data_IF_369599436808
#
_entry.id   IF_369599436808
#
_cell.length_a   1.000
_cell.length_b   1.000
_cell.length_c   1.000
_cell.angle_alpha   90.00
_cell.angle_beta   90.00
_cell.angle_gamma   90.00
#
_symmetry.space_group_name_H-M   'P 1'
#
loop_
_entity.id
_entity.type
_entity.pdbx_description
1 polymer ?
#
# COMPACT_ATOMS: atom_id res chain seq x y z
N UNK A 1 -17.00 -60.15 0.85
CA UNK A 1 -17.85 -59.19 2.10
C UNK A 1 -17.09 -58.18 1.77
N UNK A 2 -18.60 -57.13 1.01
CA UNK A 2 -18.21 -55.86 0.97
C UNK A 2 -19.19 -54.77 1.77
N UNK A 3 -18.76 -53.81 2.54
CA UNK A 3 -19.25 -53.26 3.63
C UNK A 3 -20.19 -51.93 2.74
N UNK A 4 -21.32 -51.92 3.47
CA UNK A 4 -22.37 -51.36 3.03
C UNK A 4 -22.45 -49.61 3.52
N UNK A 5 -22.22 -48.55 2.78
CA UNK A 5 -22.27 -47.25 3.62
C UNK A 5 -23.38 -47.16 4.68
N UNK A 6 -22.60 -45.92 5.48
CA UNK A 6 -24.24 -45.52 6.81
C UNK A 6 -24.99 -44.69 5.98
N UNK A 7 -26.07 -44.68 6.44
CA UNK A 7 -27.08 -43.69 6.35
C UNK A 7 -27.11 -42.07 6.47
N UNK A 8 -27.73 -40.95 5.96
CA UNK A 8 -27.83 -40.16 5.85
C UNK A 8 -28.90 -39.56 7.03
N UNK A 9 -28.63 -39.23 8.37
CA UNK A 9 -29.73 -38.86 9.15
C UNK A 9 -30.16 -37.01 8.74
N UNK A 10 -31.67 -36.71 8.22
CA UNK A 10 -31.95 -35.77 8.01
C UNK A 10 -32.37 -34.75 9.66
N UNK A 11 -31.77 -34.12 9.79
CA UNK A 11 -32.42 -33.38 10.97
C UNK A 11 -32.76 -32.06 10.56
N UNK A 12 -34.54 -31.74 11.27
CA UNK A 12 -35.32 -31.56 10.77
C UNK A 12 -34.89 -29.79 11.66
N UNK A 13 -35.34 -28.51 10.83
CA UNK A 13 -35.30 -27.39 10.97
C UNK A 13 -36.14 -27.14 11.97
N UNK A 14 -35.64 -25.90 13.31
CA UNK A 14 -36.73 -25.47 14.63
C UNK A 14 -36.49 -23.93 13.93
N UNK A 15 -37.54 -23.42 13.56
CA UNK A 15 -38.03 -21.71 13.33
C UNK A 15 -37.69 -21.23 14.85
N UNK A 16 -37.09 -20.27 15.31
CA UNK A 16 -37.61 -19.93 16.43
C UNK A 16 -37.00 -18.05 16.52
N UNK A 17 -38.28 -17.36 16.55
CA UNK A 17 -38.06 -16.17 15.95
C UNK A 17 -38.01 -14.85 17.50
N UNK A 18 -37.48 -13.96 18.07
CA UNK A 18 -37.38 -13.08 17.83
C UNK A 18 -36.64 -11.99 17.71
N UNK A 19 -37.77 -10.76 17.19
CA UNK A 19 -38.14 -9.63 17.64
C UNK A 19 -36.74 -8.60 18.02
N UNK A 20 -37.40 -7.49 17.32
CA UNK A 20 -36.07 -6.61 17.23
C UNK A 20 -35.35 -5.73 18.30
N UNK A 21 -34.21 -5.04 18.64
CA UNK A 21 -34.20 -3.90 18.98
C UNK A 21 -33.35 -3.09 18.26
N UNK A 22 -33.94 -1.76 18.10
CA UNK A 22 -32.92 -0.73 17.63
C UNK A 22 -32.43 -0.28 18.60
N UNK A 23 -31.04 0.57 18.09
CA UNK A 23 -30.48 0.98 18.52
C UNK A 23 -30.00 1.91 19.89
N UNK A 24 -29.18 1.80 20.83
CA UNK A 24 -29.53 3.10 21.28
C UNK A 24 -27.95 3.85 21.17
N UNK A 25 -27.94 4.59 20.38
CA UNK A 25 -27.49 5.68 20.30
C UNK A 25 -27.34 6.78 21.32
N UNK A 26 -25.89 6.68 22.28
CA UNK A 26 -25.57 8.18 23.06
C UNK A 26 -24.85 8.97 22.39
N UNK A 27 -25.40 9.84 22.11
CA UNK A 27 -24.12 10.93 21.33
C UNK A 27 -23.40 11.74 22.89
N UNK A 28 -22.23 11.96 22.94
CA UNK A 28 -21.55 12.36 23.64
C UNK A 28 -21.37 13.87 23.31
N UNK A 29 -21.72 14.85 24.67
CA UNK A 29 -21.26 16.34 23.98
C UNK A 29 -19.76 16.35 23.51
N UNK A 30 -19.73 16.95 22.59
CA UNK A 30 -18.26 18.04 22.88
C UNK A 30 -18.24 18.94 23.53
N UNK A 31 -17.29 18.71 24.53
CA UNK A 31 -16.71 20.78 25.11
C UNK A 31 -15.28 20.75 24.94
N UNK A 32 -15.91 22.47 24.71
CA UNK A 32 -14.27 22.96 23.67
C UNK A 32 -13.21 23.11 24.71
N UNK A 33 -12.35 23.14 24.16
CA UNK A 33 -10.94 23.55 24.87
C UNK A 33 -10.78 25.07 25.56
N UNK A 34 -10.17 25.26 26.57
CA UNK A 34 -9.93 26.12 27.39
C UNK A 34 -8.50 26.54 27.03
N UNK A 35 -8.39 27.92 25.82
CA UNK A 35 -7.18 28.62 26.53
C UNK A 35 -5.33 28.32 27.03
N UNK A 36 -4.63 29.04 25.71
CA UNK A 36 -3.45 28.81 26.37
C UNK A 36 -3.52 30.38 27.47
N UNK A 37 -2.66 29.56 28.68
CA UNK A 37 -1.96 30.43 29.50
C UNK A 37 -0.44 30.28 29.83
N UNK A 38 0.15 31.50 28.98
CA UNK A 38 1.82 31.22 29.52
C UNK A 38 1.57 32.22 30.68
N UNK A 39 2.37 31.76 31.91
CA UNK A 39 2.41 32.44 33.28
C UNK A 39 3.70 33.05 33.32
N UNK A 40 4.34 34.38 33.30
CA UNK A 40 5.44 34.90 33.43
C UNK A 40 5.44 34.65 35.31
N UNK A 41 6.83 34.53 35.35
CA UNK A 41 7.20 35.02 36.47
C UNK A 41 8.61 36.15 36.18
N UNK A 42 8.44 37.09 36.93
CA UNK A 42 9.12 38.10 37.11
C UNK A 42 10.55 37.73 37.46
N UNK A 43 11.91 37.92 37.73
CA UNK A 43 12.64 39.60 37.52
C UNK A 43 13.89 39.42 37.50
N UNK A 44 14.94 39.49 36.83
CA UNK A 44 15.46 40.62 36.93
C UNK A 44 17.20 41.18 35.90
N UNK A 45 17.07 42.48 35.77
CA UNK A 45 18.24 42.47 34.61
C UNK A 45 18.06 43.98 33.87
N UNK A 46 18.50 44.85 33.84
CA UNK A 46 18.29 46.36 33.71
C UNK A 46 19.12 46.60 32.57
N UNK A 47 18.56 46.53 31.41
CA UNK A 47 18.86 47.52 29.72
C UNK A 47 18.36 48.52 29.64
N UNK A 48 18.32 50.09 29.14
CA UNK A 48 17.71 50.64 28.58
C UNK A 48 16.86 50.02 27.40
N UNK A 49 15.49 50.63 26.68
CA UNK A 49 14.73 50.58 25.97
C UNK A 49 14.38 51.73 25.08
N UNK A 50 14.94 52.53 23.94
CA UNK A 50 14.93 53.36 23.36
C UNK A 50 13.24 53.06 22.14
N UNK A 51 12.81 54.32 22.06
CA UNK A 51 11.46 53.90 21.58
C UNK A 51 10.96 53.20 19.77
N UNK A 52 10.12 52.34 19.73
CA UNK A 52 9.89 51.57 18.78
C UNK A 52 9.37 52.70 17.35
N UNK A 53 10.08 52.38 16.81
CA UNK A 53 9.42 52.81 14.73
C UNK A 53 8.66 51.40 14.48
N UNK A 54 7.32 51.83 13.93
CA UNK A 54 6.54 50.54 13.11
C UNK A 54 7.46 50.56 11.80
N UNK A 55 7.95 49.16 11.61
CA UNK A 55 7.89 48.57 11.36
C UNK A 55 6.80 47.77 10.48
N UNK A 56 6.20 48.38 8.84
CA UNK A 56 5.34 47.47 8.13
C UNK A 56 5.65 46.68 7.69
N UNK A 57 4.80 45.89 7.29
CA UNK A 57 5.05 44.61 6.80
C UNK A 57 4.89 44.51 5.41
N UNK A 58 5.78 44.38 4.26
CA UNK A 58 5.86 44.70 3.11
C UNK A 58 5.14 43.67 2.20
N UNK A 59 4.69 43.73 1.25
CA UNK A 59 4.47 42.99 0.02
C UNK A 59 3.79 41.64 0.37
N UNK A 60 2.09 42.10 0.05
CA UNK A 60 1.13 41.11 -0.19
C UNK A 60 1.01 41.67 -2.33
N UNK A 61 1.18 40.63 -2.91
CA UNK A 61 1.37 40.42 -4.47
C UNK A 61 -0.05 40.22 -4.87
N UNK A 62 -0.80 41.44 -4.70
CA UNK A 62 -2.25 41.82 -5.43
C UNK A 62 -2.49 41.63 -7.07
N UNK A 63 -2.70 40.21 -7.53
CA UNK A 63 -3.40 40.04 -8.96
C UNK A 63 -4.15 41.12 -9.39
N UNK A 64 -3.29 42.26 -9.88
CA UNK A 64 -4.18 43.31 -10.77
C UNK A 64 -5.79 42.75 -11.14
N UNK A 65 -6.34 43.48 -10.42
CA UNK A 65 -8.28 43.31 -10.79
C UNK A 65 -8.69 44.00 -12.15
N UNK A 66 -8.09 43.40 -13.28
CA UNK A 66 -8.16 44.12 -14.43
C UNK A 66 -9.77 44.47 -14.90
N UNK A 67 -9.54 45.95 -14.33
CA UNK A 67 -11.08 46.50 -14.57
C UNK A 67 -11.51 46.64 -15.47
N UNK A 68 -12.66 45.87 -15.49
CA UNK A 68 -14.09 45.61 -16.44
C UNK A 68 -15.09 46.70 -16.57
N UNK A 69 -14.71 47.49 -17.73
CA UNK A 69 -16.22 48.58 -18.54
C UNK A 69 -16.29 49.63 -18.29
N UNK A 70 -15.53 50.46 -19.03
CA UNK A 70 -16.53 51.91 -19.28
C UNK A 70 -16.28 52.44 -21.27
N UNK A 71 -16.76 51.73 -21.98
CA UNK A 71 -17.04 51.85 -23.46
C UNK A 71 -18.24 51.27 -23.79
N UNK A 72 -19.41 51.60 -23.94
CA UNK A 72 -20.33 52.20 -24.83
C UNK A 72 -20.71 53.39 -25.08
N UNK A 73 -20.51 53.24 -26.01
CA UNK A 73 -20.88 54.49 -27.22
C UNK A 73 -20.53 53.79 -28.70
N UNK A 74 -21.62 52.79 -28.58
CA UNK A 74 -21.39 52.12 -30.04
C UNK A 74 -22.99 53.04 -31.14
N UNK A 75 -22.46 53.65 -32.37
CA UNK A 75 -23.24 54.15 -32.85
C UNK A 75 -24.03 52.88 -34.19
N UNK A 76 -25.12 52.74 -34.75
CA UNK A 76 -25.92 52.10 -35.57
C UNK A 76 -24.58 51.94 -36.46
N UNK A 77 -24.43 50.73 -36.62
CA UNK A 77 -24.02 49.61 -37.72
C UNK A 77 -23.65 48.15 -37.16
N UNK A 78 -24.18 47.67 -38.53
CA UNK A 78 -24.73 46.67 -38.51
C UNK A 78 -23.47 45.15 -38.21
N UNK A 79 -23.32 44.07 -37.71
CA UNK A 79 -23.51 42.74 -37.70
C UNK A 79 -22.23 42.02 -38.50
N UNK A 80 -20.94 42.31 -37.68
CA UNK A 80 -19.50 40.92 -37.68
C UNK A 80 -19.12 41.28 -36.83
N UNK A 81 -19.18 41.84 -35.37
CA UNK A 81 -18.18 41.40 -34.17
C UNK A 81 -18.83 40.29 -33.24
N UNK A 82 -20.13 39.44 -33.22
CA UNK A 82 -20.49 38.88 -32.60
C UNK A 82 -19.66 37.26 -33.13
N UNK A 83 -19.81 36.89 -34.01
CA UNK A 83 -19.07 35.69 -34.33
C UNK A 83 -17.31 35.23 -33.71
N UNK A 84 -16.66 36.62 -33.64
CA UNK A 84 -15.10 36.19 -33.75
C UNK A 84 -15.05 36.27 -32.09
N UNK A 85 -15.84 36.83 -31.01
CA UNK A 85 -15.62 36.93 -30.04
C UNK A 85 -16.42 35.25 -29.22
N UNK A 86 -17.26 34.67 -30.05
CA UNK A 86 -17.88 33.50 -29.62
C UNK A 86 -16.89 32.46 -29.71
N UNK A 87 -15.79 32.36 -31.35
CA UNK A 87 -14.93 31.89 -31.36
C UNK A 87 -13.77 31.71 -30.52
N UNK A 88 -13.50 32.84 -29.67
CA UNK A 88 -12.24 33.37 -29.32
C UNK A 88 -12.46 32.55 -27.60
N UNK A 89 -13.82 32.53 -27.47
CA UNK A 89 -14.25 31.80 -25.88
C UNK A 89 -14.55 30.49 -25.93
N UNK A 90 -15.02 29.81 -27.57
CA UNK A 90 -14.49 28.11 -27.64
C UNK A 90 -13.41 27.99 -27.91
N UNK A 91 -12.42 28.50 -28.21
CA UNK A 91 -10.45 28.24 -28.04
C UNK A 91 -9.67 28.09 -26.91
N UNK A 92 -10.48 29.06 -25.88
CA UNK A 92 -9.88 28.71 -24.65
C UNK A 92 -10.49 28.26 -23.32
N UNK A 93 -11.44 27.45 -23.93
CA UNK A 93 -12.28 25.69 -23.85
C UNK A 93 -11.52 24.92 -24.46
N UNK A 94 -10.29 24.66 -24.88
CA UNK A 94 -9.28 23.31 -24.40
C UNK A 94 -9.29 23.53 -22.93
N UNK A 95 -10.14 22.65 -22.66
CA UNK A 95 -9.71 22.41 -21.50
C UNK A 95 -8.99 21.30 -21.30
N UNK A 96 -7.58 21.58 -20.88
CA UNK A 96 -6.92 20.48 -20.15
C UNK A 96 -7.50 19.32 -19.82
N UNK A 97 -7.42 18.41 -20.93
CA UNK A 97 -8.36 17.25 -20.53
C UNK A 97 -7.60 16.26 -19.40
N UNK A 98 -8.27 16.31 -18.30
CA UNK A 98 -7.84 16.08 -16.99
C UNK A 98 -7.18 14.88 -17.17
N UNK A 99 -5.50 14.61 -17.42
CA UNK A 99 -4.81 13.31 -17.40
C UNK A 99 -5.80 12.50 -16.31
N UNK A 100 -5.72 11.10 -17.35
CA UNK A 100 -6.19 10.07 -16.70
C UNK A 100 -5.51 9.67 -15.56
N UNK A 101 -6.43 10.11 -14.08
CA UNK A 101 -5.51 10.06 -12.87
C UNK A 101 -4.64 8.24 -12.82
N UNK A 102 -3.53 8.40 -12.53
CA UNK A 102 -2.23 7.37 -12.47
C UNK A 102 -2.26 6.57 -10.87
N UNK A 103 -2.20 5.91 -10.68
CA UNK A 103 -1.98 4.73 -9.37
C UNK A 103 -0.42 4.00 -9.76
N UNK A 104 0.39 4.94 -8.94
CA UNK A 104 1.60 4.34 -8.34
C UNK A 104 1.41 3.76 -7.74
N UNK A 105 2.38 2.17 -8.00
CA UNK A 105 2.58 1.13 -7.04
C UNK A 105 4.02 1.14 -7.13
N UNK A 106 4.58 1.54 -5.65
CA UNK A 106 5.66 1.12 -4.68
C UNK A 106 5.88 -0.12 -4.58
N UNK A 107 6.69 -0.90 -5.11
CA UNK A 107 7.05 -2.35 -4.60
C UNK A 107 8.36 -2.94 -4.12
N UNK A 108 8.42 -3.51 -2.99
CA UNK A 108 9.45 -4.19 -3.07
C UNK A 108 9.26 -5.56 -1.94
N UNK A 109 9.96 -6.69 -2.08
CA UNK A 109 9.74 -8.20 -1.97
C UNK A 109 10.45 -8.93 -1.17
N UNK A 110 10.79 -10.01 -0.85
CA UNK A 110 11.80 -10.67 -0.12
C UNK A 110 12.76 -9.85 0.66
N UNK A 111 12.33 -9.29 1.62
CA UNK A 111 13.50 -8.68 2.30
C UNK A 111 13.66 -9.05 3.41
N UNK A 112 14.66 -9.58 3.99
CA UNK A 112 14.83 -10.29 4.81
C UNK A 112 16.01 -9.66 5.80
N UNK A 113 16.28 -8.78 5.60
CA UNK A 113 17.55 -7.24 6.41
C UNK A 113 16.94 -6.28 6.66
N UNK A 114 16.85 -6.31 7.91
CA UNK A 114 16.97 -4.35 8.50
C UNK A 114 17.86 -3.65 7.82
N UNK A 115 19.10 -3.96 7.67
CA UNK A 115 20.59 -3.08 7.58
C UNK A 115 20.75 -3.28 6.11
N UNK A 116 21.62 -2.55 5.61
CA UNK A 116 22.03 -3.02 4.55
C UNK A 116 23.09 -4.22 4.09
N UNK A 117 23.03 -4.84 2.88
CA UNK A 117 23.20 -5.87 2.35
C UNK A 117 24.80 -5.60 1.49
N UNK A 118 25.40 -6.24 1.17
CA UNK A 118 26.36 -6.58 0.15
C UNK A 118 27.75 -5.82 0.65
N UNK A 119 28.20 -5.92 1.84
CA UNK A 119 29.15 -4.89 2.85
C UNK A 119 28.49 -3.30 2.81
N UNK A 120 27.37 -3.66 3.27
CA UNK A 120 26.75 -1.74 3.14
C UNK A 120 26.62 -0.90 1.58
N UNK A 121 27.03 -1.82 0.71
CA UNK A 121 26.35 -1.47 -0.86
C UNK A 121 25.13 -1.07 -1.23
N UNK A 122 24.36 -2.50 -0.96
CA UNK A 122 22.85 -2.30 -1.28
C UNK A 122 22.19 -2.42 -0.17
N UNK A 123 20.70 -2.23 -0.92
CA UNK A 123 19.67 -2.21 0.65
C UNK A 123 19.83 -1.15 1.87
N UNK A 124 19.11 -1.65 2.67
CA UNK A 124 19.06 -0.59 3.69
C UNK A 124 17.71 -0.37 3.94
N UNK A 125 16.83 -0.66 5.37
CA UNK A 125 15.48 -0.52 4.96
C UNK A 125 15.38 0.96 5.36
N UNK A 126 16.34 1.65 5.96
CA UNK A 126 16.37 3.26 6.08
C UNK A 126 16.26 3.78 5.10
N UNK A 127 17.60 3.62 3.94
CA UNK A 127 17.89 4.45 2.78
C UNK A 127 16.27 3.58 1.71
N UNK A 128 15.89 2.56 1.90
CA UNK A 128 14.25 2.32 1.16
C UNK A 128 13.51 3.17 1.57
N UNK A 129 13.46 3.73 3.19
CA UNK A 129 12.13 4.80 3.42
C UNK A 129 12.46 5.86 3.15
N UNK A 130 13.80 6.28 3.17
CA UNK A 130 13.68 7.91 2.25
C UNK A 130 13.64 8.02 0.76
N UNK A 131 13.58 6.84 -0.12
CA UNK A 131 13.04 7.07 -1.23
C UNK A 131 11.66 6.61 -1.58
N UNK A 132 11.14 6.47 -0.58
CA UNK A 132 9.73 5.62 -0.56
C UNK A 132 8.69 6.91 -0.03
N UNK A 133 9.44 7.76 0.80
CA UNK A 133 9.36 9.31 1.67
C UNK A 133 8.84 10.26 0.13
N UNK A 134 10.30 9.95 -0.34
CA UNK A 134 10.19 10.97 -1.82
C UNK A 134 8.71 10.64 -2.93
N UNK A 135 9.16 9.19 -3.12
CA UNK A 135 7.60 8.57 -4.14
C UNK A 135 6.92 9.48 -3.61
N UNK A 136 6.37 8.90 -2.49
CA UNK A 136 5.11 9.09 -2.00
C UNK A 136 4.74 10.73 -2.01
N UNK A 137 5.75 11.58 -1.56
CA UNK A 137 5.44 13.51 -2.06
C UNK A 137 5.20 13.55 -3.29
N UNK A 138 5.66 12.68 -4.08
CA UNK A 138 5.94 13.23 -5.45
C UNK A 138 4.88 12.44 -6.11
N UNK A 139 3.87 11.97 -6.07
CA UNK A 139 3.09 10.68 -6.28
C UNK A 139 1.86 10.71 -5.64
N UNK A 140 1.09 11.24 -5.37
CA UNK A 140 0.04 11.28 -3.89
C UNK A 140 -0.95 10.15 -4.22
N UNK A 141 -1.20 9.61 -5.32
CA UNK A 141 -1.73 8.38 -5.75
C UNK A 141 -0.99 7.38 -5.59
N UNK A 142 -0.31 6.97 -4.51
CA UNK A 142 0.45 6.04 -4.39
C UNK A 142 -0.50 4.84 -3.58
N UNK A 143 0.29 3.26 -3.89
CA UNK A 143 0.21 2.49 -2.94
C UNK A 143 1.28 2.17 -2.29
N UNK A 144 2.10 1.33 -1.23
CA UNK A 144 3.29 0.72 -1.60
C UNK A 144 2.91 -1.22 -0.52
N UNK A 145 3.18 -1.41 -1.80
CA UNK A 145 2.65 -3.38 -1.54
C UNK A 145 4.09 -3.75 -1.60
N UNK A 146 4.26 -4.77 -0.49
CA UNK A 146 5.13 -5.65 0.16
C UNK A 146 4.37 -7.17 -0.44
N UNK A 147 5.24 -7.90 -1.67
CA UNK A 147 5.12 -9.19 -2.02
C UNK A 147 5.75 -10.63 -1.56
N UNK A 148 5.82 -10.45 0.20
CA UNK A 148 5.90 -11.60 0.52
C UNK A 148 7.42 -12.05 0.98
N UNK A 149 7.37 -12.78 1.58
CA UNK A 149 8.68 -13.05 2.21
C UNK A 149 9.82 -11.87 2.85
N UNK A 150 8.99 -11.95 4.62
CA UNK A 150 9.50 -11.10 5.73
C UNK A 150 10.25 -11.84 6.73
N UNK A 151 9.44 -12.26 7.19
CA UNK A 151 9.51 -13.31 8.55
C UNK A 151 10.99 -13.97 8.81
N UNK A 152 11.74 -14.88 7.48
CA UNK A 152 12.56 -15.51 7.24
C UNK A 152 13.32 -15.89 6.71
N UNK A 153 14.50 -16.02 6.20
CA UNK A 153 15.54 -16.69 6.80
C UNK A 153 16.92 -16.01 7.13
N UNK A 154 16.92 -14.74 7.96
CA UNK A 154 18.01 -14.06 8.66
C UNK A 154 18.19 -14.22 10.13
N UNK A 155 19.80 -14.15 10.44
CA UNK A 155 20.20 -14.17 11.74
C UNK A 155 18.95 -13.76 13.03
N UNK A 156 18.91 -12.75 12.09
CA UNK A 156 17.64 -11.61 13.04
C UNK A 156 16.03 -12.62 13.18
N UNK A 157 15.67 -12.79 11.98
CA UNK A 157 14.22 -13.63 12.27
C UNK A 157 14.88 -14.87 13.38
N UNK A 158 15.93 -15.68 13.58
CA UNK A 158 16.37 -16.64 14.34
C UNK A 158 15.89 -16.30 15.85
N UNK A 159 16.28 -15.02 16.20
CA UNK A 159 16.27 -14.49 17.27
C UNK A 159 14.53 -13.54 17.68
N UNK A 160 14.46 -12.76 16.69
CA UNK A 160 13.16 -11.95 17.13
C UNK A 160 11.69 -12.67 16.19
N UNK A 161 12.14 -13.79 15.58
CA UNK A 161 10.77 -14.94 14.53
C UNK A 161 10.50 -13.72 13.77
N UNK A 162 10.99 -12.64 13.15
CA UNK A 162 9.85 -11.65 12.31
C UNK A 162 10.11 -10.11 12.71
N UNK A 163 9.63 -10.13 14.11
CA UNK A 163 9.12 -9.23 14.65
C UNK A 163 9.91 -7.71 13.97
N UNK A 164 11.13 -7.61 14.06
CA UNK A 164 12.14 -7.35 13.44
C UNK A 164 11.89 -6.33 12.44
N UNK A 165 11.86 -6.92 11.16
CA UNK A 165 10.70 -6.48 9.74
C UNK A 165 9.39 -6.35 10.33
N UNK A 166 8.51 -6.51 10.76
CA UNK A 166 7.13 -6.29 11.11
C UNK A 166 7.11 -5.12 11.47
N UNK A 167 7.89 -4.49 12.45
CA UNK A 167 8.38 -2.90 13.16
C UNK A 167 9.08 -2.17 12.37
N UNK A 168 9.55 -2.78 11.15
CA UNK A 168 9.62 -1.89 9.63
C UNK A 168 9.24 -1.25 8.74
N UNK A 169 8.47 -2.49 8.52
CA UNK A 169 7.12 -2.05 7.76
C UNK A 169 6.14 -1.54 8.23
N UNK A 170 5.83 -1.91 9.29
CA UNK A 170 5.18 -0.92 10.03
C UNK A 170 5.64 0.80 10.25
N UNK A 171 6.56 1.16 10.45
CA UNK A 171 7.17 2.66 10.37
C UNK A 171 7.27 2.77 8.90
N UNK A 172 7.42 2.06 7.76
CA UNK A 172 8.15 2.21 6.34
C UNK A 172 6.37 2.53 6.00
N UNK A 173 5.26 2.27 6.96
CA UNK A 173 3.66 2.32 6.48
C UNK A 173 3.01 2.04 5.06
N UNK A 174 3.79 -0.02 4.83
CA UNK A 174 2.97 -0.70 3.66
C UNK A 174 1.64 -0.22 3.92
N UNK A 175 1.24 -0.23 2.88
CA UNK A 175 -0.24 -0.15 2.27
C UNK A 175 -1.02 -2.00 2.46
N UNK A 176 -0.53 -3.02 1.69
CA UNK A 176 -0.79 -3.73 1.45
C UNK A 176 0.24 -5.00 1.88
N UNK A 177 0.30 -6.48 2.54
CA UNK A 177 1.47 -7.42 2.31
C UNK A 177 0.48 -8.47 1.84
N UNK A 178 1.49 -9.79 1.02
CA UNK A 178 0.61 -11.00 0.81
C UNK A 178 1.56 -11.64 2.04
N UNK A 179 1.23 -12.40 1.38
CA UNK A 179 2.47 -13.87 2.48
C UNK A 179 3.22 -14.00 1.57
N UNK A 180 4.54 -15.29 1.86
CA UNK A 180 5.65 -15.63 1.01
C UNK A 180 5.72 -17.06 1.60
N UNK A 181 6.32 -17.49 1.43
CA UNK A 181 6.64 -19.37 2.22
C UNK A 181 7.22 -19.20 3.30
N UNK A 182 8.43 -18.17 3.66
CA UNK A 182 9.13 -17.55 4.67
C UNK A 182 8.34 -17.16 6.06
N UNK A 183 7.50 -17.00 5.44
CA UNK A 183 6.20 -16.26 6.42
C UNK A 183 5.69 -17.72 7.55
N UNK A 184 5.82 -18.79 6.87
CA UNK A 184 5.50 -20.24 7.13
C UNK A 184 6.64 -20.78 8.47
N UNK A 185 7.86 -20.20 8.33
CA UNK A 185 8.85 -20.68 8.58
C UNK A 185 8.54 -21.29 10.45
N UNK A 186 8.29 -20.26 10.70
CA UNK A 186 8.16 -20.30 12.64
C UNK A 186 6.43 -20.74 12.83
N UNK A 187 6.06 -21.55 11.73
CA UNK A 187 4.42 -22.27 11.82
C UNK A 187 3.53 -21.21 12.04
N UNK A 188 2.45 -21.41 11.73
CA UNK A 188 1.27 -20.64 11.80
C UNK A 188 1.01 -19.92 12.80
N UNK A 189 1.53 -20.41 14.21
CA UNK A 189 0.92 -20.17 15.51
C UNK A 189 1.60 -18.13 15.99
N UNK A 190 3.00 -19.07 15.27
CA UNK A 190 3.99 -17.65 15.01
C UNK A 190 3.59 -16.53 14.60
N UNK A 191 3.03 -16.93 13.15
CA UNK A 191 2.68 -15.99 12.00
C UNK A 191 1.85 -15.48 12.37
N UNK A 192 0.15 -16.01 13.50
CA UNK A 192 -0.76 -15.30 13.77
C UNK A 192 0.15 -14.27 14.50
N UNK A 193 0.87 -13.83 15.09
CA UNK A 193 1.51 -13.24 16.17
C UNK A 193 1.86 -12.10 15.55
N UNK A 194 2.39 -12.32 14.54
CA UNK A 194 3.49 -11.11 13.22
C UNK A 194 2.27 -10.85 12.82
N UNK A 195 1.15 -11.41 12.40
CA UNK A 195 -0.18 -10.68 11.63
C UNK A 195 -0.84 -9.72 12.49
N UNK A 196 -0.95 -10.11 13.62
CA UNK A 196 -1.68 -9.34 15.04
C UNK A 196 -0.63 -7.79 15.37
N UNK A 197 0.20 -8.00 15.22
CA UNK A 197 1.24 -6.81 15.05
C UNK A 197 1.80 -5.86 14.02
N UNK A 198 1.27 -6.55 12.84
CA UNK A 198 0.89 -5.50 11.75
C UNK A 198 0.42 -4.71 11.95
N UNK A 199 0.53 -3.36 11.04
CA UNK A 199 -0.39 -1.98 11.26
C UNK A 199 -0.82 -2.09 9.86
N UNK A 200 -0.15 -2.47 8.63
CA UNK A 200 -0.61 -2.95 7.55
C UNK A 200 -1.48 -4.39 7.34
N UNK A 201 -2.64 -4.23 6.45
CA UNK A 201 -3.24 -5.60 6.25
C UNK A 201 -2.49 -6.54 5.19
N UNK A 202 -2.54 -7.69 5.92
CA UNK A 202 -2.11 -8.63 5.05
C UNK A 202 -3.62 -9.30 4.33
N UNK A 203 -3.01 -9.34 2.93
CA UNK A 203 -3.71 -10.37 1.98
C UNK A 203 -3.73 -11.38 1.64
N UNK A 204 -4.45 -12.49 1.38
CA UNK A 204 -3.65 -14.15 1.38
C UNK A 204 -5.53 -14.84 1.01
N UNK A 205 -5.27 -14.52 -0.55
CA UNK A 205 -6.85 -15.07 -0.97
C UNK A 205 -6.71 -16.70 -1.22
N UNK A 206 -5.35 -17.33 -1.15
CA UNK A 206 -5.75 -18.67 -1.54
C UNK A 206 -4.87 -19.80 0.01
N UNK A 207 -4.79 -18.96 0.82
CA UNK A 207 -4.42 -19.38 2.18
C UNK A 207 -5.61 -19.89 3.20
N UNK A 208 -5.52 -21.35 3.68
CA UNK A 208 -6.65 -21.30 4.61
C UNK A 208 -6.56 -22.18 5.67
N UNK A 209 -6.87 -22.05 6.77
CA UNK A 209 -6.11 -22.42 8.37
C UNK A 209 -6.09 -24.45 7.79
N UNK A 210 -6.82 -24.90 6.94
CA UNK A 210 -6.94 -26.23 6.82
C UNK A 210 -7.60 -26.16 5.51
N UNK A 211 -7.67 -27.40 4.78
CA UNK A 211 -8.43 -28.23 3.67
C UNK A 211 -10.38 -27.88 4.10
N UNK A 212 -10.62 -26.90 3.15
CA UNK A 212 -12.44 -26.55 3.72
C UNK A 212 -12.05 -25.39 4.55
N UNK A 213 -11.79 -24.96 5.38
CA UNK A 213 -11.58 -24.26 6.32
C UNK A 213 -11.78 -22.75 6.28
N UNK A 214 -11.85 -22.11 7.08
CA UNK A 214 -11.98 -20.61 6.79
C UNK A 214 -10.60 -19.82 6.39
N UNK A 215 -10.24 -18.37 6.04
CA UNK A 215 -8.87 -18.20 5.31
C UNK A 215 -8.17 -18.12 6.92
N UNK A 216 -6.70 -18.00 6.16
CA UNK A 216 -5.78 -17.81 7.36
C UNK A 216 -6.43 -16.75 8.33
N UNK A 217 -6.13 -16.68 9.80
CA UNK A 217 -6.49 -15.89 10.89
C UNK A 217 -5.61 -14.31 10.37
N UNK A 218 -6.80 -14.03 10.92
CA UNK A 218 -5.72 -12.24 10.43
C UNK A 218 -5.41 -11.60 9.07
N UNK A 219 -5.38 -12.19 7.96
CA UNK A 219 -5.34 -11.86 6.86
C UNK A 219 -6.47 -11.93 5.88
N UNK A 220 -6.99 -11.11 5.28
CA UNK A 220 -8.11 -10.64 3.78
C UNK A 220 -7.91 -11.25 3.22
N UNK A 221 -9.04 -12.34 2.91
CA UNK A 221 -9.30 -12.79 0.82
C UNK A 221 -8.83 -11.86 0.24
N UNK A 222 -9.70 -10.83 0.23
CA UNK A 222 -9.11 -9.49 -0.34
C UNK A 222 -9.21 -8.23 -0.01
N UNK A 223 -9.22 -7.12 -0.60
CA UNK A 223 -9.37 -5.90 -0.16
C UNK A 223 -9.18 -5.14 -1.13
N UNK A 224 -9.87 -3.68 -0.69
CA UNK A 224 -10.33 -2.42 -2.11
C UNK A 224 -9.68 -1.71 -1.28
N UNK A 225 -9.08 -0.65 -2.29
CA UNK A 225 -8.38 0.27 -1.38
C UNK A 225 -8.94 1.49 -2.54
N UNK A 226 -9.12 2.46 -1.77
CA UNK A 226 -9.66 4.16 -2.83
C UNK A 226 -8.28 5.02 -3.21
N UNK A 227 -7.73 4.98 -4.23
CA UNK A 227 -6.41 5.72 -4.64
C UNK A 227 -7.14 6.86 -5.09
N UNK A 228 -7.20 8.09 -4.56
CA UNK A 228 -7.40 9.42 -5.96
C UNK A 228 -9.09 9.32 -5.95
N UNK A 229 -9.66 8.86 -5.32
CA UNK A 229 -11.07 8.43 -5.90
C UNK A 229 -11.68 7.39 -6.83
N UNK A 230 -10.77 6.82 -6.64
CA UNK A 230 -11.11 5.30 -7.62
C UNK A 230 -10.43 3.64 -6.83
N UNK A 231 -11.46 2.84 -7.08
CA UNK A 231 -11.55 1.54 -5.92
C UNK A 231 -10.44 0.55 -6.96
N UNK A 232 -9.47 0.41 -6.17
CA UNK A 232 -8.88 -0.44 -6.23
C UNK A 232 -8.50 -1.99 -6.14
N UNK A 233 -8.84 -3.26 -6.55
CA UNK A 233 -8.75 -4.25 -5.84
C UNK A 233 -7.65 -5.29 -5.50
N UNK A 234 -6.85 -5.52 -4.29
CA UNK A 234 -6.20 -6.32 -4.26
C UNK A 234 -6.06 -7.85 -4.44
N UNK A 235 -5.99 -8.65 -4.40
CA UNK A 235 -5.72 -10.19 -4.05
C UNK A 235 -4.33 -10.50 -3.89
N UNK A 236 -4.26 -11.19 -2.91
CA UNK A 236 -2.96 -12.02 -2.29
C UNK A 236 -3.16 -13.10 -2.85
N UNK A 237 -1.62 -13.94 -3.59
CA UNK A 237 -1.87 -15.22 -3.64
C UNK A 237 -0.67 -15.67 -3.78
N UNK A 238 -0.39 -17.12 -3.10
CA UNK A 238 0.56 -17.79 -2.28
C UNK A 238 0.88 -18.77 -3.23
N UNK A 239 2.15 -19.49 -3.32
CA UNK A 239 2.21 -20.73 -4.26
C UNK A 239 2.19 -21.69 -3.06
N UNK A 240 1.71 -23.14 -4.03
CA UNK A 240 1.20 -23.88 -3.40
C UNK A 240 2.25 -25.06 -2.76
N UNK A 241 3.56 -24.38 -3.00
CA UNK A 241 5.02 -25.11 -2.61
C UNK A 241 5.18 -24.64 -1.19
N UNK A 242 4.61 -23.62 -0.52
CA UNK A 242 4.94 -23.52 1.01
C UNK A 242 4.59 -24.48 1.78
N UNK A 243 3.62 -25.51 1.25
CA UNK A 243 3.27 -26.89 1.75
C UNK A 243 4.65 -27.90 2.16
N UNK A 244 5.41 -28.06 1.20
CA UNK A 244 6.69 -28.89 1.06
C UNK A 244 8.02 -27.68 1.53
N UNK A 245 8.24 -26.71 1.14
CA UNK A 245 9.07 -25.27 1.18
C UNK A 245 9.01 -24.68 2.80
N UNK A 246 8.38 -24.88 3.52
CA UNK A 246 8.47 -24.66 4.81
C UNK A 246 7.34 -25.24 6.17
N UNK A 247 7.14 -24.44 7.00
CA UNK A 247 6.51 -25.44 8.33
C UNK A 247 5.13 -24.77 8.40
N UNK A 248 3.93 -24.98 7.60
CA UNK A 248 2.78 -24.37 7.66
C UNK A 248 2.17 -25.26 8.64
N UNK A 249 2.03 -25.84 9.16
CA UNK A 249 1.52 -26.96 9.79
C UNK A 249 0.19 -27.82 9.01
N UNK A 250 -1.46 -27.46 9.21
CA UNK A 250 -2.11 -27.65 8.81
C UNK A 250 -2.98 -26.92 7.60
N UNK A 251 -2.54 -25.70 8.00
CA UNK A 251 -2.30 -24.37 6.72
C UNK A 251 -2.34 -25.00 5.32
N UNK A 252 -3.59 -24.73 4.52
CA UNK A 252 -3.77 -25.44 3.16
C UNK A 252 -3.65 -24.18 2.40
N UNK A 253 -2.41 -24.07 0.94
CA UNK A 253 -2.94 -23.44 0.20
C UNK A 253 -3.75 -23.80 -1.15
N UNK A 254 -4.64 -23.36 -1.90
CA UNK A 254 -5.33 -23.46 -2.72
C UNK A 254 -4.97 -23.02 -3.73
N UNK A 255 -4.92 -23.42 -5.26
CA UNK A 255 -4.30 -22.85 -6.68
C UNK A 255 -5.08 -21.81 -7.01
N UNK A 256 -3.78 -20.91 -6.76
CA UNK A 256 -4.00 -19.45 -7.28
C UNK A 256 -4.63 -19.02 -8.11
N UNK A 257 -5.01 -19.64 -9.59
CA UNK A 257 -5.80 -19.22 -10.80
C UNK A 257 -7.22 -19.74 -10.43
N UNK A 258 -7.37 -20.70 -9.95
CA UNK A 258 -8.62 -20.72 -9.80
C UNK A 258 -9.22 -20.46 -8.61
N UNK A 259 -8.90 -19.63 -7.26
CA UNK A 259 -9.05 -19.44 -6.07
C UNK A 259 -9.25 -17.24 -6.70
N UNK A 260 -8.45 -17.25 -7.63
CA UNK A 260 -8.47 -15.73 -8.13
C UNK A 260 -9.63 -15.55 -8.61
N UNK A 261 -10.16 -16.66 -9.88
CA UNK A 261 -11.21 -16.79 -10.21
C UNK A 261 -12.43 -16.41 -9.70
N UNK A 262 -12.65 -17.36 -8.20
CA UNK A 262 -13.50 -17.48 -7.56
C UNK A 262 -13.52 -16.37 -7.03
N UNK A 263 -12.77 -15.53 -6.67
CA UNK A 263 -12.30 -14.23 -5.43
C UNK A 263 -12.96 -13.23 -6.12
N UNK A 264 -12.68 -12.76 -7.93
CA UNK A 264 -13.26 -11.90 -8.54
C UNK A 264 -14.85 -12.23 -9.02
N UNK A 265 -15.55 -13.67 -8.97
CA UNK A 265 -16.55 -13.80 -9.24
C UNK A 265 -17.82 -12.90 -7.97
N UNK A 266 -17.58 -12.47 -6.60
CA UNK A 266 -17.92 -12.58 -5.57
C UNK A 266 -17.12 -11.24 -5.15
N UNK A 267 -16.24 -10.69 -5.60
CA UNK A 267 -15.81 -9.02 -5.88
C UNK A 267 -16.84 -8.35 -5.60
N UNK A 268 -17.09 -7.08 -4.56
CA UNK A 268 -18.21 -6.11 -5.11
C UNK A 268 -17.51 -5.18 -6.62
N UNK A 269 -18.42 -5.19 -7.37
CA UNK A 269 -18.20 -4.55 -8.80
C UNK A 269 -17.71 -2.99 -8.58
N UNK A 270 -17.48 -2.55 -9.32
CA UNK A 270 -16.96 -1.08 -9.44
C UNK A 270 -15.74 -0.25 -8.97
N UNK A 271 -14.59 -1.81 -8.82
CA UNK A 271 -13.24 -1.16 -9.52
C UNK A 271 -12.59 -1.20 -10.57
N UNK A 272 -12.14 -0.14 -10.59
CA UNK A 272 -11.23 0.57 -11.95
C UNK A 272 -9.95 -0.23 -12.46
N UNK A 273 -9.39 -0.93 -11.03
CA UNK A 273 -7.94 -1.83 -11.17
C UNK A 273 -8.36 -2.86 -10.45
N UNK A 274 -7.81 -4.03 -10.72
CA UNK A 274 -7.26 -5.27 -9.90
C UNK A 274 -5.94 -6.16 -10.02
N UNK A 275 -5.35 -5.59 -8.82
CA UNK A 275 -3.93 -5.99 -8.64
C UNK A 275 -3.70 -7.06 -8.05
N UNK A 276 -2.48 -7.78 -8.37
CA UNK A 276 -2.58 -8.80 -7.84
C UNK A 276 -1.01 -8.90 -7.09
N UNK A 277 -1.05 -9.09 -5.69
CA UNK A 277 0.14 -9.08 -4.81
C UNK A 277 0.33 -10.77 -4.88
N UNK A 278 1.77 -11.05 -5.54
CA UNK A 278 2.11 -12.46 -5.63
C UNK A 278 3.09 -12.96 -4.73
N UNK A 279 3.28 -14.61 -4.48
CA UNK A 279 4.47 -14.82 -4.26
C UNK A 279 4.56 -16.29 -4.79
N UNK A 280 4.82 -15.69 -6.05
CA UNK A 280 4.83 -17.29 -6.84
C UNK A 280 5.95 -16.87 -7.91
N UNK A 281 6.76 -18.24 -8.27
CA UNK A 281 7.28 -18.14 -9.60
C UNK A 281 6.80 -17.15 -10.79
N UNK A 282 8.30 -16.58 -11.34
CA UNK A 282 7.47 -15.88 -12.58
C UNK A 282 6.37 -16.71 -13.91
N UNK A 283 6.85 -17.62 -13.95
CA UNK A 283 5.92 -19.00 -15.20
C UNK A 283 4.37 -18.98 -14.39
N UNK A 284 4.32 -18.89 -12.90
CA UNK A 284 3.11 -19.00 -12.27
C UNK A 284 2.23 -17.50 -12.30
N UNK A 285 2.79 -16.52 -12.47
CA UNK A 285 2.05 -15.10 -12.52
C UNK A 285 1.81 -15.28 -14.06
N UNK A 286 2.78 -15.70 -15.09
CA UNK A 286 2.08 -15.40 -16.44
C UNK A 286 1.00 -16.43 -16.51
N UNK A 287 1.12 -17.20 -15.90
CA UNK A 287 -0.11 -18.63 -16.61
C UNK A 287 -1.02 -18.04 -15.75
N UNK A 288 -1.44 -17.31 -14.39
CA UNK A 288 -2.33 -16.71 -13.70
C UNK A 288 -2.71 -15.57 -14.58
N UNK A 289 -2.06 -15.04 -15.25
CA UNK A 289 -2.34 -13.81 -16.09
C UNK A 289 -2.93 -13.86 -17.22
N UNK A 290 -2.50 -15.29 -17.65
CA UNK A 290 -3.05 -15.66 -18.84
C UNK A 290 -4.66 -16.34 -18.85
N UNK A 291 -4.52 -17.13 -17.62
CA UNK A 291 -5.69 -18.11 -16.87
C UNK A 291 -7.01 -16.71 -16.42
N UNK A 292 -6.59 -15.64 -16.31
CA UNK A 292 -7.45 -14.93 -15.44
C UNK A 292 -7.31 -13.23 -16.02
N UNK A 293 -8.20 -13.08 -17.33
CA UNK A 293 -8.04 -11.70 -17.88
C UNK A 293 -8.19 -10.65 -17.18
N UNK A 294 -9.17 -10.69 -15.88
CA UNK A 294 -9.72 -9.42 -15.13
C UNK A 294 -8.67 -8.74 -14.29
N UNK A 295 -7.55 -9.62 -14.32
CA UNK A 295 -6.05 -9.27 -13.51
C UNK A 295 -5.56 -7.99 -14.61
N UNK A 296 -5.42 -6.91 -14.32
CA UNK A 296 -5.06 -5.81 -14.65
C UNK A 296 -3.37 -5.52 -14.45
N UNK A 297 -2.93 -5.87 -13.51
CA UNK A 297 -1.13 -6.16 -12.99
C UNK A 297 -1.09 -6.66 -11.92
N UNK A 298 0.08 -8.05 -12.40
CA UNK A 298 0.93 -8.81 -10.94
C UNK A 298 2.15 -7.75 -10.40
N UNK A 299 2.14 -7.76 -9.52
CA UNK A 299 2.96 -7.66 -8.25
C UNK A 299 3.56 -8.77 -7.74
N UNK A 300 5.36 -9.18 -7.82
CA UNK A 300 5.28 -10.85 -7.63
C UNK A 300 6.59 -10.84 -6.34
N UNK A 301 7.23 -11.48 -5.90
CA UNK A 301 8.17 -12.17 -5.10
C UNK A 301 8.23 -13.05 -5.79
N UNK A 302 8.94 -14.54 -4.84
CA UNK A 302 9.54 -15.17 -4.55
C UNK A 302 11.03 -15.86 -5.62
N UNK A 303 11.20 -15.13 -6.59
CA UNK A 303 12.05 -15.23 -7.37
C UNK A 303 13.73 -14.31 -7.10
N UNK A 304 13.65 -13.86 -6.14
CA UNK A 304 14.84 -13.26 -6.07
C UNK A 304 15.72 -12.10 -6.35
N UNK A 305 15.18 -12.06 -7.86
CA UNK A 305 15.98 -11.40 -8.87
C UNK A 305 14.86 -10.23 -9.10
N UNK A 306 15.74 -9.09 -9.81
CA UNK A 306 14.41 -8.17 -10.47
C UNK A 306 13.80 -8.62 -11.96
N UNK A 307 12.63 -9.00 -11.88
CA UNK A 307 12.44 -9.53 -13.14
C UNK A 307 11.07 -8.34 -13.54
N UNK A 308 10.69 -8.55 -14.87
CA UNK A 308 9.62 -8.12 -15.70
C UNK A 308 8.92 -9.29 -16.50
N UNK A 309 7.94 -9.18 -16.99
CA UNK A 309 7.36 -9.76 -17.68
C UNK A 309 5.82 -8.83 -18.96
N UNK A 310 5.12 -9.50 -19.97
CA UNK A 310 4.29 -9.07 -20.13
C UNK A 310 2.84 -9.70 -20.42
N UNK A 311 1.99 -10.04 -20.29
CA UNK A 311 1.44 -11.15 -21.23
C UNK A 311 -0.21 -10.33 -21.14
N UNK A 312 -0.38 -10.53 -22.80
CA UNK A 312 -1.52 -9.60 -23.36
C UNK A 312 -1.86 -8.14 -22.49
N UNK A 313 -0.39 -7.82 -22.98
CA UNK A 313 -0.09 -6.02 -22.40
C UNK A 313 -0.64 -5.79 -21.59
N UNK A 314 -0.54 -6.33 -19.85
CA UNK A 314 -0.67 -6.33 -18.79
C UNK A 314 0.80 -6.87 -18.05
N UNK A 315 1.61 -6.28 -17.32
CA UNK A 315 2.31 -6.10 -16.56
C UNK A 315 2.78 -7.13 -15.25
N UNK A 316 3.76 -7.70 -15.43
CA UNK A 316 4.37 -8.71 -13.93
C UNK A 316 5.54 -7.72 -13.71
N UNK A 317 5.77 -7.38 -12.43
CA UNK A 317 6.78 -6.84 -12.13
C UNK A 317 7.33 -7.51 -10.80
N UNK A 318 8.42 -7.77 -10.71
CA UNK A 318 9.17 -7.77 -9.61
C UNK A 318 10.58 -7.66 -8.88
N UNK A 319 10.87 -7.26 -7.91
CA UNK A 319 11.77 -6.13 -7.40
C UNK A 319 13.25 -6.91 -6.29
N UNK A 320 13.87 -7.73 -7.06
CA UNK A 320 14.51 -8.21 -6.28
C UNK A 320 14.13 -8.82 -4.91
N UNK A 321 15.41 -9.03 -4.28
CA UNK A 321 15.68 -9.31 -2.64
C UNK A 321 16.32 -8.22 -1.79
N UNK A 322 16.01 -7.88 -1.16
CA UNK A 322 16.72 -7.25 0.55
C UNK A 322 17.03 -5.78 0.59
N UNK A 323 15.64 -5.35 0.09
CA UNK A 323 15.31 -4.26 -0.11
C UNK A 323 16.10 -3.25 -1.33
N UNK A 324 16.99 -4.18 -2.12
CA UNK A 324 17.82 -3.51 -3.25
C UNK A 324 17.65 -2.78 -4.37
N UNK A 325 16.03 -3.28 -4.46
CA UNK A 325 15.38 -2.44 -5.36
C UNK A 325 13.65 -1.85 -4.83
N UNK A 326 13.56 -0.53 -5.37
CA UNK A 326 12.31 0.01 -5.40
C UNK A 326 11.73 -0.47 -6.47
N UNK A 327 10.95 -1.09 -7.10
CA UNK A 327 9.84 -1.52 -8.07
C UNK A 327 9.05 0.00 -8.00
N UNK A 328 9.02 0.59 -9.03
CA UNK A 328 7.58 2.05 -9.51
C UNK A 328 6.93 1.60 -10.49
N UNK A 329 5.56 1.30 -10.26
CA UNK A 329 4.27 0.81 -11.38
C UNK A 329 3.61 1.86 -11.64
N UNK A 330 3.59 2.69 -12.62
CA UNK A 330 2.77 3.23 -12.65
C UNK A 330 1.61 2.81 -13.65
N UNK A 331 0.50 2.47 -13.19
CA UNK A 331 -0.88 1.93 -14.21
C UNK A 331 -2.29 2.79 -14.50
N UNK A 332 -2.46 3.05 -15.62
CA UNK A 332 -3.40 4.09 -15.89
C UNK A 332 -4.68 3.99 -15.40
N UNK A 333 -5.60 4.57 -14.26
CA UNK A 333 -6.83 4.12 -14.04
C UNK A 333 -7.86 4.45 -14.79
N UNK A 334 -7.74 4.29 -15.88
CA UNK A 334 -8.64 4.95 -16.98
C UNK A 334 -8.31 3.37 -18.68
N UNK A 335 -9.23 2.85 -19.46
CA UNK A 335 -8.40 2.41 -20.61
C UNK A 335 -7.87 0.90 -20.10
N UNK A 336 -7.27 0.85 -21.20
CA UNK A 336 -6.45 -0.34 -20.43
C UNK A 336 -5.05 -0.08 -19.36
N UNK A 337 -5.06 -1.16 -19.05
CA UNK A 337 -4.17 -1.07 -18.12
C UNK A 337 -2.46 -0.74 -18.14
N UNK A 338 -2.06 -0.44 -19.46
CA UNK A 338 -0.73 -0.53 -20.55
C UNK A 338 0.07 0.18 -18.92
N UNK A 339 0.78 -0.78 -17.89
CA UNK A 339 1.73 0.16 -16.71
C UNK A 339 3.01 0.11 -17.49
N UNK A 340 3.96 1.26 -17.01
CA UNK A 340 4.80 1.24 -17.21
C UNK A 340 5.60 1.32 -15.83
N UNK A 341 7.42 0.42 -16.23
CA UNK A 341 7.88 0.21 -15.00
C UNK A 341 9.04 0.30 -14.65
N UNK A 342 9.79 1.34 -13.66
CA UNK A 342 11.42 1.10 -13.56
C UNK A 342 11.53 0.51 -12.25
N UNK A 343 12.99 0.06 -12.05
CA UNK A 343 13.97 0.10 -10.76
C UNK A 343 14.55 0.37 -10.44
N UNK A 344 14.62 1.65 -8.73
CA UNK A 344 15.55 1.99 -8.24
C UNK A 344 16.00 0.98 -7.55
N UNK A 345 17.23 2.15 -8.05
CA UNK A 345 18.15 0.65 -6.59
C UNK A 345 18.15 1.78 -5.36
N UNK A 346 18.73 1.19 -4.37
CA UNK A 346 19.21 1.14 -3.26
C UNK A 346 20.56 1.16 -2.98
N UNK A 347 21.22 1.95 -2.78
CA UNK A 347 22.93 2.02 -2.81
C UNK A 347 23.11 3.12 -1.77
N UNK A 348 24.67 2.62 -1.46
CA UNK A 348 25.16 3.63 -0.03
C UNK A 348 25.24 5.11 -0.65
N UNK A 349 25.11 5.98 -1.57
CA UNK A 349 25.06 7.12 -1.78
C UNK A 349 23.22 7.09 -1.81
N UNK A 350 22.11 6.27 -1.21
CA UNK A 350 20.89 6.59 -1.04
C UNK A 350 20.97 6.95 0.39
N UNK A 351 20.33 8.40 0.45
CA UNK A 351 20.07 9.02 1.94
C UNK A 351 19.78 8.29 2.80
N UNK A 352 19.87 7.81 3.84
CA UNK A 352 19.00 7.47 5.32
C UNK A 352 18.37 7.89 5.66
N UNK A 353 17.04 7.54 6.05
CA UNK A 353 15.77 8.27 6.91
C UNK A 353 16.24 7.78 8.62
N UNK A 354 16.26 8.89 8.79
CA UNK A 354 16.62 9.14 10.29
C UNK A 354 15.98 8.30 11.23
N UNK A 355 14.36 8.45 11.40
CA UNK A 355 13.09 7.50 12.41
C UNK A 355 13.56 6.21 11.89
N UNK A 356 13.71 5.26 10.53
CA UNK A 356 13.86 4.09 10.41
C UNK A 356 15.21 3.31 10.88
N UNK A 357 16.61 4.88 10.65
CA UNK A 357 17.90 4.23 11.18
C UNK A 357 17.85 4.10 13.21
N UNK A 358 17.02 5.13 13.46
CA UNK A 358 17.06 4.57 14.54
C UNK A 358 16.18 3.33 15.22
N UNK A 359 15.57 2.67 14.08
CA UNK A 359 14.76 1.79 14.68
C UNK A 359 15.72 0.23 13.94
N UNK A 360 16.49 0.54 13.39
CA UNK A 360 17.74 -0.13 12.73
C UNK A 360 18.65 -0.17 14.31
N UNK A 361 18.80 0.60 14.68
CA UNK A 361 19.73 0.45 15.42
C UNK A 361 19.65 0.31 16.81
N UNK A 362 18.30 0.37 17.37
CA UNK A 362 17.75 -0.50 18.67
C UNK A 362 17.34 -2.37 18.44
N UNK A 363 17.11 -2.85 16.83
CA UNK A 363 17.24 -4.05 16.68
C UNK A 363 18.84 -4.30 16.96
N UNK A 364 19.95 -3.60 15.89
CA UNK A 364 20.79 -3.92 15.95
C UNK A 364 21.68 -4.10 17.01
N UNK A 365 21.33 -3.09 18.32
CA UNK A 365 22.06 -3.16 19.42
C UNK A 365 21.71 -4.15 20.76
N UNK A 366 20.48 -4.47 20.60
CA UNK A 366 19.59 -5.71 21.01
C UNK A 366 20.56 -7.01 20.55
N UNK A 367 20.34 -7.63 19.49
CA UNK A 367 20.70 -8.47 18.97
C UNK A 367 22.27 -8.48 19.37
N UNK A 368 23.16 -7.54 19.23
CA UNK A 368 24.42 -7.60 19.88
C UNK A 368 24.60 -8.17 21.30
N UNK A 369 23.93 -7.53 22.13
CA UNK A 369 23.53 -8.27 23.91
C UNK A 369 22.88 -9.66 23.82
N UNK A 370 22.09 -9.72 22.86
CA UNK A 370 21.33 -11.10 22.88
C UNK A 370 22.55 -12.63 22.34
N UNK A 371 23.39 -12.19 21.69
CA UNK A 371 24.31 -12.49 21.09
C UNK A 371 25.73 -13.12 21.65
N UNK A 372 26.10 -12.15 22.93
CA UNK A 372 27.42 -11.64 23.60
C UNK A 372 26.78 -12.94 24.62
N UNK A 373 26.28 -13.68 24.91
CA UNK A 373 26.13 -14.88 25.75
C UNK A 373 26.23 -15.89 25.43
#
# INVERSE_FOLDING_TARGET
>A
MTPRPPQILRRRSTFFGMRGATPNVRTMPLRGAPGRGCRETRSLGARRWTPCKKLTPSAVFSVPAVSIVEFVQMRRGASIGLGVALTAILLLVSAAQPQSPVLTILHFNDDYQLTAVDQGKAGGLDRLAAVVKQYRRREPCSLLLFAGDLISPSLESSVFKGAQLIDGLNLLGVDAATFGNHEFDYGPAELVKRVAESRFPWVASNTFAAPGARPFPGARTYMIRNVCGTRVGILGLLTEETATSSSPGTTWFGDPVAVAKTILQVMPRGYRRIVTLTHLHMQDDEGLLRAVPEIDVAIGGHDHDPMTSTVGGRLIAKAGSDGKWLGVTRVPLSGLPRAVHELVPITDQTPSDPEMAGLIKRYTDQLARDLAV
#
